data_IF_322997889284
#
_entry.id   IF_322997889284
#
_cell.length_a   1.000
_cell.length_b   1.000
_cell.length_c   1.000
_cell.angle_alpha   90.00
_cell.angle_beta   90.00
_cell.angle_gamma   90.00
#
_symmetry.space_group_name_H-M   'P 1'
#
loop_
_entity.id
_entity.type
_entity.pdbx_description
1 polymer ?
#
# COMPACT_ATOMS: atom_id res chain seq x y z
N UNK A 1 10.17 -2.36 -6.37
CA UNK A 1 8.87 -3.06 -7.61
C UNK A 1 8.71 -4.53 -6.65
N UNK A 2 7.75 -4.67 -5.78
CA UNK A 2 6.31 -3.64 -5.65
C UNK A 2 5.50 -3.82 -4.12
N UNK A 3 5.51 -3.16 -3.51
CA UNK A 3 5.92 -3.00 -1.92
C UNK A 3 4.55 -3.47 -1.51
N UNK A 4 3.46 -2.57 -2.34
CA UNK A 4 1.75 -3.22 -2.08
C UNK A 4 1.30 -4.92 -1.97
N UNK A 5 1.65 -4.93 -3.68
CA UNK A 5 1.38 -6.02 -3.98
C UNK A 5 1.77 -7.42 -2.92
N UNK A 6 3.37 -6.95 -2.47
CA UNK A 6 3.73 -7.99 -1.41
C UNK A 6 3.15 -7.72 -0.02
N UNK A 7 3.00 -7.01 0.34
CA UNK A 7 1.89 -6.98 1.38
C UNK A 7 0.48 -7.15 1.54
N UNK A 8 -0.29 -6.96 -0.08
CA UNK A 8 -1.37 -7.50 0.20
C UNK A 8 -1.16 -9.06 -0.15
N UNK A 9 -0.07 -9.99 -0.85
CA UNK A 9 -0.08 -11.08 -1.46
C UNK A 9 -0.57 -11.65 -2.06
N UNK A 10 -0.94 -10.64 -3.26
CA UNK A 10 -2.15 -10.81 -4.57
C UNK A 10 -1.63 -9.56 -5.70
N UNK A 11 -1.47 -9.50 -6.54
CA UNK A 11 -1.11 -8.97 -7.75
C UNK A 11 -2.15 -7.25 -7.47
N UNK A 12 -1.52 -6.31 -7.72
CA UNK A 12 -1.91 -5.07 -7.67
C UNK A 12 -2.86 -4.82 -9.12
N UNK A 13 -4.03 -4.45 -8.97
CA UNK A 13 -4.85 -4.39 -10.25
C UNK A 13 -5.11 -2.76 -10.27
N UNK A 14 -6.47 -2.41 -11.25
CA UNK A 14 -6.31 -1.01 -11.52
C UNK A 14 -7.33 -0.60 -10.13
N UNK A 15 -7.80 -0.96 -9.87
CA UNK A 15 -8.57 -0.20 -8.45
C UNK A 15 -7.82 -0.12 -7.02
N UNK A 16 -6.36 -0.35 -7.26
CA UNK A 16 -5.55 -0.41 -6.41
C UNK A 16 -4.68 0.98 -6.32
N UNK A 17 -4.71 1.55 -7.71
CA UNK A 17 -3.82 2.45 -8.53
C UNK A 17 -4.44 3.97 -7.59
N UNK A 18 -5.41 4.41 -7.03
CA UNK A 18 -5.97 5.42 -6.06
C UNK A 18 -4.90 5.31 -5.04
N UNK A 19 -4.74 4.44 -4.49
CA UNK A 19 -4.14 4.13 -3.24
C UNK A 19 -2.82 4.19 -3.55
N UNK A 20 -2.05 3.64 -4.27
CA UNK A 20 -0.60 3.64 -4.78
C UNK A 20 -0.09 5.31 -4.80
N UNK A 21 -1.18 5.77 -5.28
CA UNK A 21 -0.87 7.55 -5.92
C UNK A 21 -1.00 8.27 -4.22
N UNK A 22 -1.85 8.19 -3.48
CA UNK A 22 -1.98 8.48 -2.08
C UNK A 22 -0.79 8.15 -1.43
N UNK A 23 0.09 6.69 -1.29
CA UNK A 23 0.71 6.52 -0.74
C UNK A 23 2.09 7.54 -1.54
N UNK A 24 2.66 7.54 -2.68
CA UNK A 24 3.54 8.64 -3.24
C UNK A 24 3.50 9.88 -2.94
N UNK A 25 2.61 10.71 -2.94
CA UNK A 25 1.85 12.00 -2.46
C UNK A 25 2.12 12.09 -0.96
N UNK A 26 1.80 11.40 -0.30
CA UNK A 26 2.59 11.18 0.79
C UNK A 26 3.84 11.09 1.42
N UNK A 27 4.33 10.19 0.57
CA UNK A 27 6.06 9.85 0.52
C UNK A 27 6.70 11.23 -0.02
N UNK A 28 6.06 11.73 -1.09
CA UNK A 28 6.50 13.11 -1.18
C UNK A 28 7.18 13.98 -0.36
N UNK A 29 6.38 14.72 0.45
CA UNK A 29 5.78 15.19 1.38
C UNK A 29 6.93 15.15 2.41
N UNK A 30 7.55 13.74 2.51
CA UNK A 30 8.38 12.88 3.94
C UNK A 30 9.27 12.93 3.24
N UNK A 31 9.90 13.35 2.24
CA UNK A 31 11.44 12.99 1.63
C UNK A 31 11.59 12.03 1.09
N UNK A 32 10.61 11.32 0.59
CA UNK A 32 10.29 9.59 -0.12
C UNK A 32 10.87 8.59 0.81
N UNK A 33 11.20 9.07 2.54
CA UNK A 33 11.31 8.12 3.52
C UNK A 33 10.64 6.62 3.40
N UNK A 34 11.26 5.85 3.43
CA UNK A 34 10.85 4.43 3.21
C UNK A 34 9.96 3.94 4.25
N UNK A 35 9.90 4.55 5.61
CA UNK A 35 8.79 4.24 6.48
C UNK A 35 7.31 5.07 5.96
N UNK A 36 7.72 5.84 5.53
CA UNK A 36 6.22 6.11 4.61
C UNK A 36 5.50 5.79 3.58
N UNK A 37 6.07 4.41 2.83
CA UNK A 37 5.91 3.82 2.32
C UNK A 37 4.77 2.91 2.79
N UNK A 38 5.89 2.50 3.55
CA UNK A 38 5.10 1.46 4.90
C UNK A 38 4.13 1.70 5.40
N UNK A 39 4.20 3.11 5.94
CA UNK A 39 3.01 3.34 6.99
C UNK A 39 1.60 3.49 5.70
N UNK A 40 1.73 4.39 4.87
CA UNK A 40 1.15 4.19 3.73
C UNK A 40 0.35 2.75 2.86
N UNK A 41 1.00 1.78 2.91
CA UNK A 41 0.86 0.76 2.75
C UNK A 41 -0.53 -0.07 3.90
N UNK A 42 0.28 0.15 5.20
CA UNK A 42 -0.30 -0.48 6.65
C UNK A 42 -1.96 0.55 7.20
N UNK A 43 -2.11 1.61 6.28
CA UNK A 43 -3.11 2.45 6.48
C UNK A 43 -3.90 2.29 5.28
N UNK A 44 -3.88 1.21 4.26
CA UNK A 44 -4.22 1.78 3.12
C UNK A 44 -5.41 0.53 3.31
N UNK A 45 -6.91 1.00 2.61
CA UNK A 45 -8.45 -0.23 3.14
C UNK A 45 -7.76 -1.45 2.45
N UNK A 46 -7.05 -1.58 0.99
CA UNK A 46 -6.72 -2.70 0.63
C UNK A 46 -6.43 -3.64 1.86
N UNK A 47 -4.97 -2.86 2.41
CA UNK A 47 -4.22 -3.78 3.55
C UNK A 47 -5.13 -4.03 4.91
N UNK A 48 -5.92 -2.99 5.34
CA UNK A 48 -6.73 -2.50 6.49
C UNK A 48 -7.98 -3.98 6.61
N UNK A 49 -8.48 -4.09 5.07
CA UNK A 49 -9.43 -4.98 5.10
C UNK A 49 -9.44 -6.43 4.19
N UNK A 50 -8.35 -6.38 3.68
CA UNK A 50 -7.64 -7.85 4.34
C UNK A 50 -7.99 -9.05 4.91
N UNK A 51 -8.99 -9.69 4.69
CA UNK A 51 -9.66 -10.79 5.46
C UNK A 51 -7.94 -11.79 5.72
N UNK A 52 -7.61 -11.91 7.03
CA UNK A 52 -6.39 -13.42 6.97
C UNK A 52 -7.81 -13.83 6.10
N UNK A 53 -6.86 -14.68 5.19
CA UNK A 53 -7.25 -16.62 5.09
C UNK A 53 -7.69 -17.10 6.39
N UNK A 54 -8.71 -17.03 6.32
CA UNK A 54 -9.56 -18.41 7.16
C UNK A 54 -8.92 -19.75 6.29
N UNK A 55 -7.71 -20.48 7.50
CA UNK A 55 -7.53 -21.63 7.10
C UNK A 55 -8.23 -22.25 6.24
#
# INVERSE_FOLDING_TARGET
SNLMAYALGRRLEYWDQPAVRRIVERAESNEYRMSSFILGVVASDAFRMKQAATN
#
